data_IF_646631850615
#
_entry.id   IF_646631850615
#
_cell.length_a   1.000
_cell.length_b   1.000
_cell.length_c   1.000
_cell.angle_alpha   90.00
_cell.angle_beta   90.00
_cell.angle_gamma   90.00
#
_symmetry.space_group_name_H-M   'P 1'
#
loop_
_entity.id
_entity.type
_entity.pdbx_description
1 polymer ?
#
# COMPACT_ATOMS: atom_id res chain seq x y z
N UNK A 1 4.38 -0.03 -20.24
CA UNK A 1 4.95 0.71 -19.18
C UNK A 1 6.62 1.29 -19.96
N UNK A 2 7.27 0.29 -20.14
CA UNK A 2 8.46 0.18 -20.52
C UNK A 2 8.86 1.74 -22.00
N UNK A 3 8.47 0.71 -22.62
CA UNK A 3 7.64 2.47 -23.60
C UNK A 3 7.67 3.77 -23.34
N UNK A 4 6.90 3.79 -22.64
CA UNK A 4 6.73 5.27 -22.10
C UNK A 4 7.90 5.82 -21.16
N UNK A 5 8.42 5.22 -20.40
CA UNK A 5 9.29 5.50 -19.49
C UNK A 5 10.36 5.87 -20.47
N UNK A 6 10.97 5.00 -21.41
CA UNK A 6 11.91 5.62 -22.44
C UNK A 6 11.65 6.80 -22.92
N UNK A 7 10.38 7.18 -23.56
CA UNK A 7 10.22 8.22 -23.94
C UNK A 7 9.95 9.58 -22.92
N UNK A 8 10.13 9.29 -21.79
CA UNK A 8 10.55 10.53 -20.59
C UNK A 8 11.58 10.19 -19.73
N UNK A 9 12.65 9.40 -20.18
CA UNK A 9 13.88 9.13 -19.86
C UNK A 9 14.82 10.93 -19.94
N UNK A 10 14.08 11.99 -20.84
CA UNK A 10 14.96 13.57 -21.07
C UNK A 10 14.58 14.47 -20.00
N UNK A 11 13.12 14.22 -19.31
CA UNK A 11 12.26 15.08 -18.62
C UNK A 11 12.44 14.68 -16.81
N UNK A 12 12.12 15.15 -16.07
CA UNK A 12 12.12 14.65 -14.61
C UNK A 12 10.96 14.74 -14.63
N UNK A 13 10.17 13.03 -13.86
CA UNK A 13 9.29 12.69 -14.08
C UNK A 13 8.89 12.41 -12.48
N UNK A 14 7.98 12.32 -11.65
CA UNK A 14 7.30 12.16 -10.54
C UNK A 14 6.20 10.28 -10.96
N UNK A 15 6.42 9.56 -10.96
CA UNK A 15 5.68 8.13 -11.27
C UNK A 15 4.93 7.32 -10.01
N UNK A 16 3.72 7.62 -9.69
CA UNK A 16 3.15 6.97 -8.96
C UNK A 16 1.73 6.78 -8.92
N UNK A 17 1.55 5.30 -8.67
CA UNK A 17 0.04 4.97 -8.26
C UNK A 17 -0.93 5.67 -7.60
N UNK A 18 -0.30 6.59 -6.42
CA UNK A 18 -1.06 7.04 -5.32
C UNK A 18 -0.20 8.34 -5.09
N UNK A 19 -0.77 9.76 -4.70
CA UNK A 19 0.22 10.88 -4.91
C UNK A 19 -0.26 11.48 -2.96
N UNK A 20 -1.53 10.39 -2.57
CA UNK A 20 -1.67 11.30 -1.33
C UNK A 20 -0.53 10.84 0.07
N UNK A 21 0.04 11.91 0.74
CA UNK A 21 1.47 11.74 1.86
C UNK A 21 1.00 11.12 2.39
N UNK A 22 0.05 10.40 3.22
CA UNK A 22 -0.65 9.49 4.60
C UNK A 22 -0.15 8.14 3.24
N UNK A 23 -1.13 8.17 2.19
CA UNK A 23 -0.88 6.67 1.80
C UNK A 23 0.83 6.22 1.61
N UNK A 24 1.53 7.11 0.95
CA UNK A 24 2.96 6.95 0.80
C UNK A 24 4.11 6.53 2.27
N UNK A 25 3.37 7.08 3.16
CA UNK A 25 3.75 6.71 4.44
C UNK A 25 3.42 5.64 4.61
N UNK A 26 2.39 5.35 4.87
CA UNK A 26 1.67 4.09 4.98
C UNK A 26 2.30 2.55 3.93
N UNK A 27 2.41 3.04 2.91
CA UNK A 27 4.00 2.40 1.90
C UNK A 27 5.12 1.61 2.69
N UNK A 28 5.49 2.75 3.41
CA UNK A 28 7.05 3.14 3.43
C UNK A 28 7.01 2.60 4.87
N UNK A 29 6.24 2.91 5.97
CA UNK A 29 5.90 1.92 7.45
C UNK A 29 5.84 0.51 6.68
N UNK A 30 4.55 0.13 6.61
CA UNK A 30 4.09 -1.08 6.38
C UNK A 30 6.01 -2.04 5.54
N UNK A 31 6.25 -1.45 4.67
CA UNK A 31 7.59 -2.19 3.87
C UNK A 31 8.73 -2.26 5.48
N UNK A 32 8.79 -1.59 6.82
CA UNK A 32 9.98 -2.24 7.36
C UNK A 32 9.17 -3.02 8.59
N UNK A 33 7.81 -2.65 9.05
CA UNK A 33 7.28 -3.34 9.52
C UNK A 33 7.29 -4.65 9.43
N UNK A 34 7.18 -4.94 7.87
CA UNK A 34 7.18 -6.17 7.25
C UNK A 34 8.26 -7.46 7.42
N UNK A 35 9.21 -6.18 7.68
CA UNK A 35 10.77 -6.72 7.36
C UNK A 35 11.16 -7.40 9.02
N UNK A 36 10.93 -5.92 10.01
CA UNK A 36 11.05 -7.14 11.53
C UNK A 36 9.93 -7.72 11.75
N UNK A 37 8.62 -7.90 11.32
CA UNK A 37 7.69 -8.78 11.70
C UNK A 37 7.33 -9.89 10.43
N UNK A 38 8.90 -10.47 10.15
CA UNK A 38 8.60 -11.43 8.98
C UNK A 38 8.00 -12.64 9.55
N UNK A 39 8.28 -13.68 8.78
CA UNK A 39 7.63 -14.82 9.61
C UNK A 39 7.85 -15.63 10.86
N UNK A 40 9.17 -15.31 10.46
CA UNK A 40 10.08 -15.74 12.12
C UNK A 40 9.66 -15.20 13.56
N UNK A 41 9.10 -14.23 13.14
CA UNK A 41 8.85 -13.46 14.63
C UNK A 41 7.05 -13.44 14.67
N UNK A 42 6.43 -14.63 13.85
CA UNK A 42 5.16 -15.12 14.54
C UNK A 42 4.00 -13.65 14.24
N UNK A 43 4.00 -12.97 13.58
CA UNK A 43 3.09 -12.11 13.52
C UNK A 43 2.42 -11.88 11.81
N UNK A 44 1.04 -12.39 12.10
CA UNK A 44 0.40 -12.84 11.44
C UNK A 44 -0.26 -11.32 10.20
N UNK A 45 0.17 -11.11 8.85
CA UNK A 45 0.05 -10.13 8.30
C UNK A 45 -1.71 -9.91 7.78
N UNK A 46 -2.37 -8.67 8.02
CA UNK A 46 -3.79 -8.83 7.43
C UNK A 46 -4.02 -7.43 6.69
N UNK A 47 -4.62 -7.28 5.62
CA UNK A 47 -4.97 -5.98 4.88
C UNK A 47 -6.57 -6.06 4.54
N UNK A 48 -6.68 -4.76 5.33
CA UNK A 48 -8.49 -4.23 5.59
C UNK A 48 -8.53 -3.04 4.73
N UNK A 49 -9.18 -2.87 3.51
CA UNK A 49 -9.94 -1.61 3.24
C UNK A 49 -11.45 -1.49 2.72
N UNK A 50 -11.25 -0.35 2.77
CA UNK A 50 -13.07 0.26 2.95
C UNK A 50 -13.32 1.03 1.92
N UNK A 51 -13.88 0.77 1.02
CA UNK A 51 -14.46 2.02 -0.11
C UNK A 51 -15.87 2.46 -0.33
N UNK A 52 -16.64 3.28 -0.52
CA UNK A 52 -17.60 3.75 -1.20
C UNK A 52 -18.28 2.23 -1.63
N UNK A 53 -19.74 2.49 -1.95
CA UNK A 53 -20.46 1.34 -2.35
C UNK A 53 -20.14 1.47 -4.02
N UNK A 54 -20.08 2.51 -4.69
CA UNK A 54 -20.00 2.63 -6.07
C UNK A 54 -18.33 2.24 -6.39
N UNK A 55 -17.48 1.85 -5.67
CA UNK A 55 -16.06 1.01 -6.16
C UNK A 55 -16.60 -0.44 -6.66
N UNK A 56 -15.81 -0.51 -7.95
CA UNK A 56 -15.90 -2.16 -8.43
C UNK A 56 -14.80 -3.18 -8.59
N UNK A 57 -13.76 -2.20 -8.44
CA UNK A 57 -12.63 -3.16 -8.10
C UNK A 57 -11.85 -3.84 -6.73
N UNK A 58 -11.69 -5.04 -6.32
CA UNK A 58 -11.54 -5.17 -4.91
C UNK A 58 -10.82 -6.56 -5.29
N UNK A 59 -9.48 -6.49 -4.68
CA UNK A 59 -9.12 -5.64 -3.61
C UNK A 59 -8.68 -4.01 -4.77
N UNK A 60 -8.90 -2.72 -3.62
CA UNK A 60 -8.41 -1.54 -4.34
C UNK A 60 -7.11 -1.23 -4.81
N UNK A 61 -6.51 -0.63 -5.61
CA UNK A 61 -4.68 -0.45 -6.61
C UNK A 61 -4.28 -0.25 -5.15
N UNK A 62 -4.57 0.81 -3.58
CA UNK A 62 -3.78 0.61 -2.69
C UNK A 62 -3.74 -0.45 -1.73
N UNK A 63 -4.74 -1.47 -1.37
CA UNK A 63 -4.57 -2.69 -0.71
C UNK A 63 -3.58 -3.72 -1.58
N UNK A 64 -3.70 -3.81 -2.89
CA UNK A 64 -3.04 -4.22 -3.99
C UNK A 64 -1.37 -3.79 -3.89
N UNK A 65 -1.40 -2.56 -3.78
CA UNK A 65 0.41 -2.19 -3.12
C UNK A 65 1.14 -2.57 -1.93
N UNK A 66 -0.09 -3.08 -0.79
CA UNK A 66 -0.26 -3.06 0.19
C UNK A 66 0.35 -4.78 0.74
N UNK A 67 -0.38 -5.46 -0.24
CA UNK A 67 -0.12 -6.96 -0.15
C UNK A 67 1.43 -7.31 -1.33
N UNK A 68 1.19 -7.11 -1.97
CA UNK A 68 3.08 -6.52 -2.60
C UNK A 68 3.72 -6.31 -1.71
N UNK A 69 3.87 -5.27 -1.09
CA UNK A 69 4.96 -4.55 -0.36
C UNK A 69 5.39 -6.08 1.08
N UNK A 70 4.09 -6.59 1.59
CA UNK A 70 4.12 -7.49 2.51
C UNK A 70 4.95 -8.69 2.25
N UNK A 71 4.09 -9.34 1.17
CA UNK A 71 4.65 -10.28 -0.03
C UNK A 71 6.48 -10.34 -0.03
N UNK A 72 6.60 -9.15 -0.63
CA UNK A 72 7.92 -8.60 -0.99
C UNK A 72 8.67 -8.71 0.08
N UNK A 73 8.74 -7.92 0.83
CA UNK A 73 9.50 -8.08 2.25
C UNK A 73 9.05 -9.36 2.88
N UNK A 74 8.42 -10.02 2.68
CA UNK A 74 8.47 -11.80 3.47
C UNK A 74 8.99 -12.85 2.41
N UNK A 75 9.63 -12.52 1.16
CA UNK A 75 9.71 -13.18 -0.16
C UNK A 75 8.67 -14.24 -0.14
N UNK A 76 7.50 -13.62 -0.07
CA UNK A 76 6.20 -14.83 -0.33
C UNK A 76 5.92 -14.74 -1.92
N UNK A 77 5.01 -15.81 -2.18
CA UNK A 77 4.40 -15.59 -3.79
C UNK A 77 2.72 -15.08 -3.65
N UNK A 78 2.26 -15.06 -4.81
CA UNK A 78 1.12 -14.31 -5.02
C UNK A 78 -0.05 -15.76 -3.94
N UNK A 79 -0.10 -16.92 -4.19
CA UNK A 79 -0.77 -17.44 -4.01
C UNK A 79 -0.72 -17.99 -2.62
N UNK A 80 0.01 -16.86 -1.49
CA UNK A 80 0.17 -16.69 0.07
C UNK A 80 -1.41 -15.57 0.23
N UNK A 81 -1.56 -15.15 -0.96
CA UNK A 81 -2.54 -14.04 -0.45
C UNK A 81 -4.16 -14.97 -0.24
N UNK A 82 -4.90 -14.86 0.70
CA UNK A 82 -5.83 -15.15 1.02
C UNK A 82 -7.00 -14.00 0.89
N UNK A 83 -8.17 -13.95 -0.25
CA UNK A 83 -9.03 -12.87 0.17
C UNK A 83 -10.20 -13.52 0.53
N UNK A 84 -10.48 -13.15 2.02
CA UNK A 84 -11.55 -13.41 2.90
C UNK A 84 -11.48 -14.66 3.00
N UNK A 85 -12.37 -14.93 4.22
CA UNK A 85 -12.38 -16.59 4.43
C UNK A 85 -14.24 -16.73 4.69
N UNK A 86 -14.28 -17.87 4.30
CA UNK A 86 -15.81 -18.26 4.10
C UNK A 86 -15.96 -19.88 4.89
N UNK A 87 -16.70 -20.06 5.96
CA UNK A 87 -16.97 -21.82 6.43
C UNK A 87 -15.96 -21.75 6.87
N UNK A 88 -15.75 -23.77 6.83
CA UNK A 88 -14.16 -23.96 7.93
C UNK A 88 -13.25 -23.89 6.54
N UNK A 89 -12.38 -23.11 7.17
CA UNK A 89 -11.13 -22.86 6.73
C UNK A 89 -9.97 -23.35 6.67
N UNK A 90 -10.51 -24.29 8.13
CA UNK A 90 -9.14 -24.87 8.85
C UNK A 90 -8.01 -23.33 9.59
N UNK A 91 -7.07 -23.83 9.99
CA UNK A 91 -6.40 -22.74 10.32
C UNK A 91 -5.47 -22.19 9.50
N UNK A 92 -5.62 -20.92 10.35
CA UNK A 92 -4.64 -19.99 9.05
C UNK A 92 -2.45 -20.26 9.41
N UNK A 93 -2.97 -20.45 7.16
CA UNK A 93 -1.16 -20.76 7.45
C UNK A 93 -0.89 -20.15 7.77
N UNK A 94 0.67 -20.67 8.19
CA UNK A 94 2.10 -19.63 8.93
C UNK A 94 2.30 -18.34 7.80
N UNK A 95 2.14 -18.72 6.44
CA UNK A 95 2.72 -17.51 5.61
C UNK A 95 1.91 -16.94 4.71
N UNK A 96 0.85 -16.80 5.14
CA UNK A 96 -0.79 -16.30 5.01
C UNK A 96 -0.67 -15.12 4.85
N UNK A 97 -1.57 -14.16 3.60
CA UNK A 97 -1.51 -12.47 3.94
C UNK A 97 -3.01 -12.67 3.72
N UNK A 98 -3.73 -11.83 4.71
CA UNK A 98 -5.12 -11.87 4.65
C UNK A 98 -5.44 -10.58 3.64
N UNK A 99 -6.49 -10.17 3.06
CA UNK A 99 -6.81 -9.86 2.35
C UNK A 99 -8.46 -9.38 2.02
N UNK A 100 -8.72 -8.31 2.88
CA UNK A 100 -10.44 -8.02 2.87
C UNK A 100 -10.69 -6.22 2.41
N UNK A 101 -11.62 -6.92 1.85
CA UNK A 101 -12.36 -5.18 0.80
C UNK A 101 -14.19 -5.11 1.58
N UNK A 102 -14.16 -4.20 1.82
CA UNK A 102 -15.32 -3.40 2.45
C UNK A 102 -15.74 -2.45 1.29
N UNK A 103 -17.28 -2.67 1.38
CA UNK A 103 -18.19 -1.27 0.84
C UNK A 103 -18.95 -0.93 1.58
N UNK A 104 -19.04 0.45 1.58
CA UNK A 104 -20.49 0.69 2.10
C UNK A 104 -20.50 2.37 1.99
N UNK A 105 -21.02 3.08 1.96
CA UNK A 105 -21.76 4.51 2.08
C UNK A 105 -20.75 5.30 1.10
N UNK A 106 -19.92 6.63 1.40
CA UNK A 106 -19.43 7.39 0.90
C UNK A 106 -17.89 7.39 1.10
N UNK A 107 -17.28 6.32 1.61
CA UNK A 107 -15.97 6.10 2.09
C UNK A 107 -15.16 6.30 1.38
N UNK A 108 -14.19 7.36 1.14
CA UNK A 108 -13.60 7.93 0.09
C UNK A 108 -11.68 6.76 -0.43
N UNK A 109 -11.86 6.19 0.95
CA UNK A 109 -10.71 5.23 1.31
C UNK A 109 -10.19 5.07 2.43
N UNK A 110 -10.50 3.71 3.08
CA UNK A 110 -9.18 3.60 4.02
C UNK A 110 -8.44 2.34 4.43
N UNK A 111 -7.49 2.29 4.78
CA UNK A 111 -6.79 0.80 4.54
C UNK A 111 -5.98 1.07 5.73
N UNK A 112 -5.81 -0.32 6.36
CA UNK A 112 -5.31 -1.03 7.49
C UNK A 112 -4.26 -2.27 7.23
N UNK A 113 -3.44 -2.04 7.68
CA UNK A 113 -2.56 -3.16 7.94
C UNK A 113 -1.88 -3.31 9.03
N UNK A 114 -2.58 -4.95 9.74
CA UNK A 114 -2.31 -5.42 10.54
C UNK A 114 -0.90 -6.23 10.88
N UNK A 115 -0.37 -6.34 11.58
CA UNK A 115 0.23 -7.71 12.05
C UNK A 115 -0.07 -8.34 13.55
N UNK A 116 -0.78 -9.15 13.62
CA UNK A 116 -1.12 -9.71 15.02
C UNK A 116 -0.33 -10.72 14.90
N UNK A 117 0.67 -10.67 16.27
CA UNK A 117 0.73 -11.58 17.46
C UNK A 117 0.71 -12.25 18.45
N UNK A 118 1.21 -12.99 19.29
CA UNK A 118 0.81 -13.74 20.59
C UNK A 118 0.95 -12.89 21.39
N UNK A 119 -0.14 -12.11 21.88
CA UNK A 119 -0.04 -11.25 22.84
C UNK A 119 -0.08 -10.12 22.56
N UNK A 120 0.06 -9.26 21.21
CA UNK A 120 0.22 -8.02 21.18
C UNK A 120 -0.07 -7.72 19.46
N UNK A 121 -0.35 -6.98 18.84
CA UNK A 121 -1.07 -6.55 17.35
C UNK A 121 -0.41 -4.78 17.26
N UNK A 122 0.21 -4.77 16.04
CA UNK A 122 0.29 -2.80 15.36
C UNK A 122 -0.57 -3.37 14.41
N UNK A 123 -1.09 -2.46 14.25
CA UNK A 123 -2.21 -1.32 13.26
C UNK A 123 -1.30 -0.79 12.58
N UNK A 124 -1.34 0.11 11.46
CA UNK A 124 -1.14 0.78 10.65
C UNK A 124 -2.32 1.05 9.73
N UNK A 125 -2.95 2.50 10.03
CA UNK A 125 -4.16 2.91 9.38
C UNK A 125 -4.23 4.14 8.89
N UNK A 126 -4.33 4.39 7.58
CA UNK A 126 -4.55 5.54 6.95
C UNK A 126 -6.15 5.87 6.33
N UNK A 127 -6.99 6.60 6.65
CA UNK A 127 -8.31 7.20 6.28
C UNK A 127 -8.41 8.49 5.56
N UNK A 128 -8.75 8.40 3.97
CA UNK A 128 -9.03 9.51 3.55
C UNK A 128 -10.53 9.97 3.44
N UNK A 129 -10.35 11.17 3.97
CA UNK A 129 -12.04 11.53 4.21
C UNK A 129 -12.74 12.36 3.00
N UNK A 130 -11.20 12.96 2.35
CA UNK A 130 -11.62 13.89 0.98
C UNK A 130 -10.47 13.23 0.02
N UNK A 131 -10.87 13.71 -1.15
CA UNK A 131 -10.21 13.41 -2.50
C UNK A 131 -9.22 14.91 -2.66
N UNK A 132 -9.07 15.80 -2.07
CA UNK A 132 -8.13 16.82 -1.91
C UNK A 132 -6.86 16.39 -1.19
N UNK A 133 -6.86 15.24 -0.70
CA UNK A 133 -4.91 15.00 -0.33
C UNK A 133 -5.01 14.48 -1.36
N UNK A 134 -5.33 13.94 -2.60
CA UNK A 134 -4.15 13.59 -3.59
C UNK A 134 -3.77 14.67 -4.81
N UNK A 135 -4.58 15.68 -4.72
CA UNK A 135 -4.25 16.84 -5.34
C UNK A 135 -3.44 17.52 -4.51
N UNK A 136 -3.64 17.30 -3.64
CA UNK A 136 -1.87 18.34 -2.50
C UNK A 136 -0.94 17.41 -2.78
N UNK A 137 -0.92 16.30 -2.94
CA UNK A 137 0.07 15.37 -2.74
C UNK A 137 0.92 15.77 -4.19
N UNK A 138 -0.07 15.81 -5.57
CA UNK A 138 0.26 15.86 -6.85
C UNK A 138 1.09 17.22 -6.74
N UNK A 139 0.87 18.27 -6.00
CA UNK A 139 1.15 19.98 -6.49
C UNK A 139 2.32 19.76 -5.31
N UNK A 140 2.42 18.99 -4.35
CA UNK A 140 3.89 18.80 -3.72
C UNK A 140 5.02 18.05 -4.41
N UNK A 141 4.13 17.07 -5.17
CA UNK A 141 5.48 16.57 -6.57
C UNK A 141 5.80 17.50 -7.62
N UNK A 142 4.91 18.20 -7.99
CA UNK A 142 4.98 19.34 -9.03
C UNK A 142 6.23 19.95 -8.64
N UNK A 143 5.41 20.71 -7.08
CA UNK A 143 6.87 21.82 -6.51
C UNK A 143 8.16 20.88 -6.61
N UNK A 144 8.31 19.36 -5.99
CA UNK A 144 9.47 19.08 -5.97
C UNK A 144 10.30 18.67 -7.05
N UNK A 145 9.40 18.33 -8.05
CA UNK A 145 10.37 17.44 -9.19
C UNK A 145 10.84 18.75 -10.34
N UNK A 146 10.36 20.31 -10.03
CA UNK A 146 11.32 21.57 -10.76
C UNK A 146 12.57 21.55 -10.66
N UNK A 147 13.16 21.44 -9.21
CA UNK A 147 14.38 21.18 -8.78
C UNK A 147 15.65 19.80 -8.95
N UNK A 148 15.15 18.78 -9.90
CA UNK A 148 15.62 17.54 -10.49
C UNK A 148 15.63 17.22 -11.21
N UNK A 149 17.26 16.45 -11.73
CA UNK A 149 17.23 16.40 -12.73
C UNK A 149 16.69 15.34 -13.90
N UNK A 150 16.98 15.27 -14.87
CA UNK A 150 15.60 14.51 -15.98
C UNK A 150 15.85 12.72 -15.34
N UNK A 151 15.02 12.09 -14.95
CA UNK A 151 14.59 10.91 -13.79
C UNK A 151 13.21 10.51 -13.98
N UNK A 152 13.23 9.08 -13.38
CA UNK A 152 12.22 8.73 -12.87
C UNK A 152 12.03 8.41 -11.32
N UNK A 153 10.78 9.43 -10.50
CA UNK A 153 11.13 9.55 -9.64
C UNK A 153 9.67 9.31 -8.51
N UNK A 154 9.67 8.25 -7.55
CA UNK A 154 8.91 7.78 -6.80
C UNK A 154 8.08 8.74 -6.14
N UNK A 155 6.81 8.89 -5.13
CA UNK A 155 6.38 9.95 -4.31
C UNK A 155 7.08 9.61 -3.13
N UNK A 156 7.35 8.45 -2.73
CA UNK A 156 8.70 7.91 -1.74
C UNK A 156 9.88 8.92 -1.50
N UNK A 157 10.91 9.42 -2.75
CA UNK A 157 11.48 10.42 -3.13
C UNK A 157 11.12 12.12 -2.28
N UNK A 158 9.83 11.87 -3.25
CA UNK A 158 9.52 13.32 -2.80
C UNK A 158 9.10 13.90 -1.56
N UNK A 159 8.83 12.44 -0.90
CA UNK A 159 8.67 12.86 0.49
C UNK A 159 9.91 12.46 1.52
N UNK A 160 10.83 11.79 0.92
CA UNK A 160 12.20 12.02 1.43
C UNK A 160 12.28 10.83 2.38
N UNK A 161 11.36 9.84 2.05
CA UNK A 161 11.51 8.97 2.62
C UNK A 161 12.42 8.10 2.22
N UNK A 162 13.84 7.33 2.73
CA UNK A 162 15.09 6.35 2.30
C UNK A 162 14.57 5.12 2.98
N UNK A 163 14.27 4.33 2.05
CA UNK A 163 14.28 2.52 2.61
C UNK A 163 15.75 2.27 2.64
#
# INVERSE_FOLDING_TARGET
KTQILKTLSGIPVVWAGNFSTGVNLLFFLTQHASRVLDTSSNFDPEVIEMHHRFKKDAPSGTAERLLEIIRNARELENENISHGRKGMTGERGKDEIGSHALRGGDVVGEHTVMFAGTGERIELTHRATDRVIFASGALRAANWIIKQPAGIYSMQEVLGLKG
#
